data_IF_911193444056
#
_entry.id   IF_911193444056
#
_cell.length_a   1.000
_cell.length_b   1.000
_cell.length_c   1.000
_cell.angle_alpha   90.00
_cell.angle_beta   90.00
_cell.angle_gamma   90.00
#
_symmetry.space_group_name_H-M   'P 1'
#
loop_
_entity.id
_entity.type
_entity.pdbx_description
1 polymer ?
#
# COMPACT_ATOMS: atom_id res chain seq x y z
N UNK A 1 58.35 51.24 15.68
CA UNK A 1 57.34 51.33 15.03
C UNK A 1 56.62 49.92 14.25
N UNK A 2 55.49 50.04 14.52
CA UNK A 2 54.92 48.04 14.61
C UNK A 2 53.92 48.05 13.55
N UNK A 3 54.42 47.40 12.69
CA UNK A 3 53.03 46.85 11.45
C UNK A 3 51.73 46.64 11.99
N UNK A 4 50.52 47.06 11.53
CA UNK A 4 49.58 46.85 11.43
C UNK A 4 49.03 45.58 10.58
N UNK A 5 48.72 44.66 12.15
CA UNK A 5 48.12 43.31 11.06
C UNK A 5 46.73 43.80 10.21
N UNK A 6 46.48 43.84 9.06
CA UNK A 6 45.31 43.83 8.37
C UNK A 6 44.82 42.82 8.30
N UNK A 7 43.57 42.37 8.86
CA UNK A 7 42.62 40.88 8.95
C UNK A 7 42.01 41.03 7.49
N UNK A 8 42.03 39.59 7.08
CA UNK A 8 41.14 40.16 5.54
C UNK A 8 39.67 39.22 5.73
N UNK A 9 39.04 39.87 5.04
CA UNK A 9 37.44 39.71 4.72
C UNK A 9 37.29 38.45 4.21
N UNK A 10 36.55 37.33 5.03
CA UNK A 10 36.08 36.46 4.05
C UNK A 10 34.47 36.77 3.39
N UNK A 11 34.53 36.09 2.58
CA UNK A 11 33.29 36.36 1.46
C UNK A 11 32.17 36.12 1.82
N UNK A 12 31.59 36.62 1.88
CA UNK A 12 29.87 35.63 2.40
C UNK A 12 29.62 34.58 1.68
N UNK A 13 28.74 33.63 1.78
CA UNK A 13 28.35 32.43 0.33
C UNK A 13 26.81 32.95 -0.07
N UNK A 14 26.67 32.51 -1.16
CA UNK A 14 25.32 33.16 -1.73
C UNK A 14 24.07 31.85 -0.86
N UNK A 15 22.76 33.01 -0.50
CA UNK A 15 22.13 32.11 0.23
C UNK A 15 21.40 31.11 -0.92
N UNK A 16 21.27 29.84 0.07
CA UNK A 16 21.39 28.44 -0.69
C UNK A 16 19.82 28.43 -0.79
N UNK A 17 19.04 28.27 -2.16
CA UNK A 17 17.99 28.76 -2.80
C UNK A 17 17.22 27.37 -2.18
N UNK A 18 16.92 27.14 -1.00
CA UNK A 18 15.81 26.26 -0.54
C UNK A 18 14.67 26.14 -1.57
N UNK A 19 14.50 25.89 -2.72
CA UNK A 19 13.24 24.90 -3.56
C UNK A 19 12.40 24.22 -2.84
N UNK A 20 11.96 24.53 -1.48
CA UNK A 20 10.45 24.19 -1.27
C UNK A 20 9.68 23.60 -2.07
N UNK A 21 9.66 22.54 -3.06
CA UNK A 21 8.92 22.13 -3.81
C UNK A 21 8.23 21.24 -3.15
N UNK A 22 7.26 21.23 -2.32
CA UNK A 22 6.06 20.39 -2.10
C UNK A 22 5.75 19.83 -3.68
N UNK A 23 5.29 18.58 -3.10
CA UNK A 23 4.99 18.07 -4.42
C UNK A 23 3.49 18.14 -4.76
N UNK A 24 2.82 18.52 -5.85
CA UNK A 24 1.83 18.59 -6.56
C UNK A 24 0.82 18.51 -5.85
N UNK A 25 -0.43 18.79 -5.33
CA UNK A 25 -1.55 18.01 -5.28
C UNK A 25 -2.26 17.24 -5.47
N UNK A 26 -2.50 16.03 -4.93
CA UNK A 26 -3.22 14.93 -5.83
C UNK A 26 -4.53 15.79 -7.04
N UNK A 27 -4.43 14.84 -7.98
CA UNK A 27 -5.10 15.44 -9.15
C UNK A 27 -6.50 14.41 -8.69
N UNK A 28 -6.56 13.58 -8.25
CA UNK A 28 -7.94 12.17 -8.29
C UNK A 28 -7.81 11.34 -6.78
N UNK A 29 -8.96 11.36 -6.33
CA UNK A 29 -9.48 10.30 -5.03
C UNK A 29 -10.17 9.08 -5.72
N UNK A 30 -9.67 8.10 -4.93
CA UNK A 30 -10.43 6.91 -5.37
C UNK A 30 -11.03 6.29 -4.38
N UNK A 31 -11.89 5.91 -4.02
CA UNK A 31 -12.68 5.09 -2.94
C UNK A 31 -13.45 3.76 -3.37
N UNK A 32 -13.88 2.84 -2.68
CA UNK A 32 -14.21 1.68 -2.83
C UNK A 32 -15.60 1.82 -3.41
N UNK A 33 -16.42 3.03 -2.68
CA UNK A 33 -17.83 3.17 -3.19
C UNK A 33 -17.93 3.86 -4.65
N UNK A 34 -17.02 4.12 -5.37
CA UNK A 34 -16.78 5.20 -6.52
C UNK A 34 -17.48 4.60 -7.33
N UNK A 35 -19.07 5.43 -7.80
CA UNK A 35 -20.07 4.08 -8.96
C UNK A 35 -18.97 4.04 -10.30
N UNK A 36 -18.28 4.83 -11.00
CA UNK A 36 -17.35 4.17 -12.01
C UNK A 36 -16.66 3.15 -11.99
N UNK A 37 -16.48 2.63 -10.54
CA UNK A 37 -15.12 1.56 -10.65
C UNK A 37 -15.79 0.05 -10.73
N UNK A 38 -17.51 0.33 -10.56
CA UNK A 38 -18.04 -0.96 -10.67
C UNK A 38 -18.45 -1.07 -12.01
N UNK A 39 -17.99 -0.61 -12.71
CA UNK A 39 -18.57 -0.96 -14.41
C UNK A 39 -17.31 -1.02 -15.00
N UNK A 40 -15.72 -1.65 -14.59
CA UNK A 40 -14.63 -1.36 -14.89
C UNK A 40 -14.38 -2.82 -14.92
N UNK A 41 -14.13 -2.86 -16.14
CA UNK A 41 -13.14 -4.27 -16.73
C UNK A 41 -12.60 -5.02 -15.72
N UNK A 42 -12.71 -5.44 -14.35
CA UNK A 42 -12.09 -6.00 -14.27
C UNK A 42 -11.52 -7.68 -14.17
N UNK A 43 -10.01 -8.00 -14.11
CA UNK A 43 -9.71 -9.20 -14.92
C UNK A 43 -8.87 -10.14 -13.71
N UNK A 44 -9.67 -11.16 -13.26
CA UNK A 44 -9.16 -11.49 -11.90
C UNK A 44 -7.72 -12.23 -12.15
N UNK A 45 -6.91 -12.55 -11.28
CA UNK A 45 -5.95 -12.92 -11.32
C UNK A 45 -5.75 -13.95 -9.95
N UNK A 46 -4.98 -15.26 -9.97
CA UNK A 46 -4.27 -15.92 -9.00
C UNK A 46 -3.15 -15.70 -8.22
N UNK A 47 -2.73 -15.43 -6.79
CA UNK A 47 -1.42 -15.65 -6.66
C UNK A 47 -1.20 -16.76 -7.09
N UNK A 48 0.93 -16.82 -7.56
CA UNK A 48 1.57 -18.12 -7.56
C UNK A 48 2.33 -18.12 -6.48
N UNK A 49 2.55 -16.74 -5.85
CA UNK A 49 3.49 -16.87 -4.92
C UNK A 49 3.05 -18.03 -3.25
N UNK A 50 4.17 -18.30 -3.50
CA UNK A 50 4.32 -19.25 -1.79
C UNK A 50 4.88 -18.56 -0.98
N UNK A 51 3.67 -18.88 0.40
CA UNK A 51 4.60 -17.75 1.39
C UNK A 51 4.70 -18.67 2.50
N UNK A 52 5.54 -18.41 3.54
CA UNK A 52 5.67 -19.28 4.56
C UNK A 52 4.30 -18.54 6.21
N UNK A 53 3.83 -19.33 6.59
CA UNK A 53 3.03 -18.88 7.39
C UNK A 53 2.89 -19.48 9.06
N UNK A 54 2.75 -19.21 10.06
CA UNK A 54 2.98 -19.47 11.32
C UNK A 54 1.74 -18.75 12.16
N UNK A 55 0.80 -19.79 13.00
CA UNK A 55 -0.11 -19.40 13.65
C UNK A 55 0.55 -18.70 15.34
N UNK A 56 0.16 -17.48 15.32
CA UNK A 56 0.82 -17.31 16.56
C UNK A 56 -0.39 -17.69 17.96
N UNK A 57 0.81 -18.35 18.80
CA UNK A 57 0.03 -18.96 20.01
C UNK A 57 0.51 -18.96 20.93
N UNK A 58 0.43 -17.59 21.82
CA UNK A 58 1.47 -17.55 22.94
C UNK A 58 1.48 -18.49 23.92
N UNK A 59 2.89 -18.59 24.18
CA UNK A 59 3.12 -19.83 25.44
C UNK A 59 2.88 -20.15 26.36
N UNK A 60 1.84 -18.76 27.26
CA UNK A 60 1.31 -19.11 28.42
C UNK A 60 -0.44 -19.28 28.30
N UNK A 61 -1.04 -19.87 28.98
CA UNK A 61 -2.82 -19.92 29.04
C UNK A 61 -3.00 -18.91 30.03
N UNK A 62 -1.78 -18.20 30.99
CA UNK A 62 -2.58 -17.10 31.88
C UNK A 62 -3.39 -16.39 31.28
N UNK A 63 -4.46 -15.37 31.24
CA UNK A 63 -5.70 -14.81 30.70
C UNK A 63 -5.08 -13.65 30.33
N UNK A 64 -3.80 -13.18 30.34
CA UNK A 64 -3.33 -11.64 29.89
C UNK A 64 -3.29 -12.04 28.68
N UNK A 65 -4.09 -11.39 27.69
CA UNK A 65 -4.21 -11.13 26.14
C UNK A 65 -1.81 -10.74 25.69
N UNK A 66 -1.37 -11.61 26.01
CA UNK A 66 -0.42 -11.73 24.78
C UNK A 66 -0.71 -11.36 23.33
N UNK A 67 0.00 -10.00 22.90
CA UNK A 67 0.11 -9.61 21.73
C UNK A 67 1.53 -9.84 20.98
N UNK A 68 1.16 -10.47 19.68
CA UNK A 68 2.84 -10.23 18.87
C UNK A 68 2.72 -8.50 17.79
N UNK A 69 3.87 -7.64 18.32
CA UNK A 69 3.71 -6.55 17.30
C UNK A 69 4.67 -6.76 16.05
N UNK A 70 4.23 -7.02 15.19
CA UNK A 70 5.38 -7.40 13.61
C UNK A 70 5.43 -5.69 12.84
N UNK A 71 6.42 -5.76 12.72
CA UNK A 71 6.74 -4.56 11.87
C UNK A 71 7.19 -5.14 10.42
N UNK A 72 6.40 -4.73 9.39
CA UNK A 72 5.70 -4.74 8.23
C UNK A 72 6.97 -3.95 7.18
N UNK A 73 6.80 -4.78 6.25
CA UNK A 73 8.25 -4.50 5.26
C UNK A 73 7.72 -2.59 4.54
N UNK A 74 6.47 -2.24 4.87
CA UNK A 74 6.13 -1.20 4.69
C UNK A 74 5.95 -0.01 5.28
N UNK A 75 6.16 -0.35 6.47
CA UNK A 75 6.82 0.49 7.54
C UNK A 75 6.10 0.02 8.59
N UNK A 76 4.22 -0.17 8.82
CA UNK A 76 3.64 -0.40 9.31
C UNK A 76 3.89 -1.10 10.79
N UNK A 77 3.37 -1.01 12.20
CA UNK A 77 3.39 -1.92 12.81
C UNK A 77 2.15 -2.44 13.45
N UNK A 78 1.54 -3.94 12.70
CA UNK A 78 0.53 -4.45 12.95
C UNK A 78 0.63 -5.94 14.23
N UNK A 79 -0.37 -5.87 15.00
CA UNK A 79 -0.77 -6.11 16.32
C UNK A 79 -1.20 -7.60 16.14
N UNK A 80 -0.81 -9.00 16.35
CA UNK A 80 -1.29 -9.94 16.46
C UNK A 80 -1.91 -10.55 17.51
N UNK A 81 -3.34 -10.88 17.69
CA UNK A 81 -3.98 -11.27 18.11
C UNK A 81 -3.83 -13.03 18.65
N UNK A 82 -4.19 -13.56 19.50
CA UNK A 82 -4.26 -15.31 19.64
C UNK A 82 -4.90 -15.65 18.62
N UNK A 83 -3.86 -16.62 17.48
CA UNK A 83 -4.73 -17.45 16.59
C UNK A 83 -4.61 -16.45 15.27
N UNK A 84 -4.08 -15.56 15.47
CA UNK A 84 -3.67 -14.87 14.09
C UNK A 84 -2.63 -15.58 13.36
N UNK A 85 -2.02 -14.97 11.94
CA UNK A 85 -1.11 -16.05 11.24
C UNK A 85 -0.30 -14.86 10.94
N UNK A 86 0.88 -14.90 11.40
CA UNK A 86 2.05 -14.48 10.81
C UNK A 86 2.66 -14.98 9.41
N UNK A 87 2.78 -14.08 8.27
CA UNK A 87 2.65 -14.54 7.02
C UNK A 87 4.12 -14.10 6.11
N UNK A 88 4.74 -14.44 5.92
CA UNK A 88 6.25 -13.73 4.98
C UNK A 88 6.40 -14.55 3.77
N UNK A 89 7.11 -13.91 2.94
CA UNK A 89 8.15 -14.78 1.74
C UNK A 89 8.14 -15.65 1.82
N UNK A 90 8.52 -16.23 1.41
CA UNK A 90 9.31 -17.68 1.41
C UNK A 90 11.02 -17.39 1.28
N UNK A 91 11.28 -16.59 0.41
CA UNK A 91 12.76 -15.70 0.09
C UNK A 91 12.99 -14.98 0.91
N UNK A 92 12.38 -13.80 1.41
CA UNK A 92 12.28 -12.77 2.16
C UNK A 92 11.49 -13.20 3.40
N UNK A 93 12.19 -14.13 4.35
CA UNK A 93 11.01 -14.79 6.00
C UNK A 93 11.23 -13.90 6.61
N UNK A 94 11.98 -12.73 6.99
CA UNK A 94 12.06 -11.44 7.71
C UNK A 94 10.77 -10.45 7.04
N UNK A 95 10.31 -10.72 6.00
CA UNK A 95 9.35 -9.39 5.77
C UNK A 95 8.02 -9.81 5.50
N UNK A 96 7.85 -9.70 7.30
CA UNK A 96 6.31 -10.63 7.89
C UNK A 96 5.48 -9.85 7.64
N UNK A 97 3.87 -10.14 7.77
CA UNK A 97 2.82 -9.09 8.08
C UNK A 97 2.05 -10.05 8.71
N UNK A 98 0.92 -9.38 9.54
CA UNK A 98 -0.30 -10.29 10.63
C UNK A 98 -1.11 -10.43 9.49
N UNK A 99 -1.90 -11.69 9.26
CA UNK A 99 -3.47 -11.86 8.78
C UNK A 99 -4.35 -12.16 9.94
N UNK A 100 -5.70 -11.91 9.83
CA UNK A 100 -6.34 -12.43 11.07
C UNK A 100 -6.58 -13.47 10.59
N UNK A 101 -7.07 -14.15 11.58
CA UNK A 101 -7.76 -15.65 11.55
C UNK A 101 -8.67 -16.05 10.16
N UNK A 102 -9.35 -14.97 10.62
CA UNK A 102 -10.91 -14.64 9.60
C UNK A 102 -10.39 -14.62 8.29
N UNK A 103 -9.52 -14.16 8.40
CA UNK A 103 -8.87 -13.71 6.65
C UNK A 103 -8.41 -14.76 5.86
N UNK A 104 -7.21 -14.79 7.13
CA UNK A 104 -6.42 -16.12 6.63
C UNK A 104 -7.04 -17.51 6.20
N UNK A 105 -8.28 -17.93 7.15
CA UNK A 105 -9.07 -19.57 6.59
C UNK A 105 -9.80 -18.88 5.27
N UNK A 106 -10.15 -17.60 5.06
CA UNK A 106 -10.86 -17.18 4.00
C UNK A 106 -10.08 -17.21 2.60
N UNK A 107 -9.03 -16.58 2.41
CA UNK A 107 -8.08 -16.16 1.63
C UNK A 107 -6.94 -17.16 1.24
N UNK A 108 -6.90 -18.11 2.08
CA UNK A 108 -5.08 -18.47 1.66
C UNK A 108 -5.92 -19.92 2.37
N UNK A 109 -4.96 -21.19 1.29
CA UNK A 109 -4.76 -22.47 1.54
C UNK A 109 -3.26 -22.73 1.95
N UNK A 110 -3.39 -24.35 3.03
CA UNK A 110 -2.23 -24.49 2.90
C UNK A 110 -1.74 -25.71 1.82
N UNK A 111 -0.60 -25.06 1.76
CA UNK A 111 0.23 -26.16 0.32
C UNK A 111 0.96 -27.20 0.94
N UNK A 112 1.58 -27.13 1.72
CA UNK A 112 2.11 -27.94 2.53
C UNK A 112 2.77 -27.66 4.09
N UNK A 113 2.99 -28.21 5.13
CA UNK A 113 3.16 -28.54 6.32
C UNK A 113 5.08 -28.13 6.25
N UNK A 114 5.71 -27.78 7.01
CA UNK A 114 6.73 -27.53 6.77
C UNK A 114 7.45 -28.88 7.75
N UNK A 115 9.00 -29.44 6.90
CA UNK A 115 9.38 -30.74 7.41
C UNK A 115 9.84 -30.68 9.27
N UNK A 116 9.70 -29.78 9.80
CA UNK A 116 10.11 -29.18 11.10
C UNK A 116 11.10 -28.25 11.40
N UNK A 117 12.25 -28.01 10.12
CA UNK A 117 13.55 -27.75 10.67
C UNK A 117 13.77 -26.43 10.19
N UNK A 118 12.87 -25.72 9.68
CA UNK A 118 13.24 -24.31 9.15
C UNK A 118 12.90 -23.22 10.36
N UNK A 119 13.47 -23.96 11.41
CA UNK A 119 12.47 -21.92 12.48
C UNK A 119 14.09 -21.47 11.80
N UNK A 120 14.03 -20.31 11.71
CA UNK A 120 14.39 -19.13 11.84
C UNK A 120 14.83 -18.80 13.42
N UNK A 121 16.48 -18.28 13.21
CA UNK A 121 16.49 -17.34 14.65
C UNK A 121 16.02 -16.97 15.19
N UNK A 122 14.65 -16.18 14.36
CA UNK A 122 13.50 -15.22 14.80
C UNK A 122 12.33 -16.01 15.64
N UNK A 123 12.45 -17.26 15.16
CA UNK A 123 11.07 -17.67 15.27
C UNK A 123 11.23 -18.43 16.91
N UNK A 124 12.89 -18.91 17.39
CA UNK A 124 13.37 -19.13 18.71
C UNK A 124 12.91 -17.83 19.76
N UNK A 125 13.86 -16.62 18.84
CA UNK A 125 13.50 -15.10 19.95
C UNK A 125 11.86 -14.39 20.60
N UNK A 126 10.78 -14.95 19.48
CA UNK A 126 9.64 -14.42 19.63
C UNK A 126 8.55 -14.85 19.99
N UNK A 127 8.91 -16.05 20.35
CA UNK A 127 7.58 -16.73 21.09
C UNK A 127 6.69 -16.96 20.63
N UNK A 128 6.62 -16.81 18.90
CA UNK A 128 5.44 -17.28 18.23
C UNK A 128 4.93 -18.18 18.66
N UNK A 129 5.02 -19.34 19.65
CA UNK A 129 4.70 -20.17 20.29
C UNK A 129 4.57 -21.26 19.89
N UNK A 130 3.73 -22.38 20.40
CA UNK A 130 3.29 -24.15 19.63
C UNK A 130 2.80 -23.96 17.74
N UNK A 131 3.12 -22.32 17.37
CA UNK A 131 2.28 -22.62 16.22
C UNK A 131 2.80 -23.52 15.28
N UNK A 132 2.87 -24.34 14.25
CA UNK A 132 3.24 -25.07 13.36
C UNK A 132 3.68 -23.96 12.02
N UNK A 133 4.62 -24.18 11.95
CA UNK A 133 5.22 -23.33 10.81
C UNK A 133 4.52 -24.06 9.17
N UNK A 134 4.03 -23.40 8.26
CA UNK A 134 3.34 -23.96 7.31
C UNK A 134 3.85 -23.12 5.53
N UNK A 135 3.28 -24.20 4.31
CA UNK A 135 4.37 -23.19 3.55
C UNK A 135 2.08 -22.86 3.04
N UNK A 136 2.02 -21.68 2.87
CA UNK A 136 0.62 -21.22 2.44
C UNK A 136 0.71 -21.02 0.76
N UNK A 137 -0.68 -20.60 -0.02
CA UNK A 137 -0.92 -19.55 -1.09
C UNK A 137 -1.86 -18.75 -0.91
N UNK A 138 -2.35 -17.62 -1.47
CA UNK A 138 -3.45 -16.94 -1.51
C UNK A 138 -4.08 -17.64 -2.60
N UNK A 139 -5.41 -18.10 -1.86
CA UNK A 139 -6.56 -18.93 -3.04
C UNK A 139 -7.10 -17.62 -3.05
N UNK A 140 -7.74 -16.66 -2.86
CA UNK A 140 -8.44 -15.74 -3.01
C UNK A 140 -8.14 -15.38 -3.84
N UNK A 141 -9.19 -14.89 -5.53
CA UNK A 141 -8.42 -13.84 -6.20
C UNK A 141 -8.25 -12.81 -6.10
N UNK A 142 -7.99 -11.87 -7.07
CA UNK A 142 -7.65 -10.45 -6.72
C UNK A 142 -7.53 -9.73 -8.09
N UNK A 143 -8.48 -9.20 -8.47
CA UNK A 143 -9.13 -8.21 -9.42
C UNK A 143 -7.99 -7.22 -9.42
N UNK A 144 -7.70 -6.83 -10.81
CA UNK A 144 -6.88 -6.11 -11.37
C UNK A 144 -7.34 -5.04 -12.58
N UNK A 145 -7.24 -3.96 -12.62
CA UNK A 145 -7.65 -2.74 -13.25
C UNK A 145 -6.46 -1.87 -13.26
N UNK A 146 -6.26 -1.54 -14.85
CA UNK A 146 -4.82 -0.33 -14.95
C UNK A 146 -5.40 0.97 -14.10
N UNK A 147 -4.49 1.31 -13.43
CA UNK A 147 -4.47 2.41 -12.39
C UNK A 147 -5.24 3.57 -13.36
N UNK A 148 -4.50 4.16 -14.32
CA UNK A 148 -4.69 5.10 -15.35
C UNK A 148 -6.31 4.98 -16.04
N UNK A 149 -6.76 3.48 -16.11
CA UNK A 149 -8.09 3.36 -16.39
C UNK A 149 -9.60 3.59 -15.00
N UNK A 150 -8.80 3.17 -13.78
CA UNK A 150 -9.58 3.55 -12.86
C UNK A 150 -9.81 5.19 -12.73
N UNK A 151 -8.36 5.77 -12.41
CA UNK A 151 -8.89 7.26 -12.71
C UNK A 151 -9.24 7.87 -13.71
N UNK A 152 -9.05 7.75 -15.12
CA UNK A 152 -10.44 8.29 -16.01
C UNK A 152 -11.64 7.79 -15.79
N UNK A 153 -12.19 7.03 -15.56
CA UNK A 153 -13.42 6.52 -15.52
C UNK A 153 -14.11 7.06 -14.18
N UNK A 154 -13.59 7.72 -12.87
CA UNK A 154 -13.83 8.38 -12.10
C UNK A 154 -13.75 10.12 -12.43
N UNK A 155 -12.51 10.26 -13.06
CA UNK A 155 -13.00 11.70 -13.77
C UNK A 155 -13.80 12.26 -14.87
N UNK A 156 -13.88 11.42 -15.56
CA UNK A 156 -15.30 11.20 -16.88
C UNK A 156 -16.78 11.18 -16.27
N UNK A 157 -17.05 10.60 -15.02
CA UNK A 157 -18.34 10.96 -14.45
C UNK A 157 -18.29 11.66 -13.49
N UNK A 158 -17.41 12.68 -12.72
CA UNK A 158 -17.32 13.93 -11.79
C UNK A 158 -17.48 14.99 -13.11
N UNK A 159 -17.56 14.93 -14.12
CA UNK A 159 -17.50 15.73 -15.69
C UNK A 159 -19.12 16.06 -16.64
N UNK A 160 -19.58 14.41 -16.08
CA UNK A 160 -21.13 14.59 -16.45
C UNK A 160 -21.88 15.21 -15.63
N UNK A 161 -21.23 14.57 -14.77
CA UNK A 161 -22.33 15.14 -13.48
C UNK A 161 -22.74 16.44 -13.23
N UNK A 162 -21.49 17.08 -13.91
CA UNK A 162 -21.57 18.39 -13.50
C UNK A 162 -21.36 19.22 -12.14
N UNK A 163 -20.65 17.89 -11.20
CA UNK A 163 -20.85 18.62 -10.07
C UNK A 163 -18.91 19.08 -10.08
N UNK A 164 -19.54 20.35 -9.85
CA UNK A 164 -18.48 21.77 -9.62
C UNK A 164 -17.92 21.45 -7.92
N UNK A 165 -16.65 20.82 -8.45
CA UNK A 165 -15.94 19.86 -7.33
C UNK A 165 -16.34 20.37 -6.01
N UNK A 166 -16.57 19.62 -4.98
CA UNK A 166 -17.14 19.57 -3.40
C UNK A 166 -16.72 20.60 -2.46
N UNK A 167 -16.41 21.33 -2.62
CA UNK A 167 -15.70 22.77 -2.22
C UNK A 167 -15.18 22.43 -0.87
N UNK A 168 -14.18 22.31 -0.88
CA UNK A 168 -13.69 22.10 0.69
C UNK A 168 -13.26 23.46 1.11
N UNK A 169 -14.50 23.97 2.12
CA UNK A 169 -14.51 24.64 2.75
C UNK A 169 -13.39 25.48 3.64
N UNK A 170 -12.93 26.56 2.96
CA UNK A 170 -12.18 26.92 3.98
C UNK A 170 -12.06 28.65 3.48
N UNK A 171 -13.01 29.55 3.97
CA UNK A 171 -13.15 30.81 3.81
C UNK A 171 -11.63 31.35 3.13
N UNK A 172 -11.43 31.76 1.75
CA UNK A 172 -11.34 32.42 0.98
C UNK A 172 -11.74 32.47 -0.23
N UNK A 173 -11.90 33.43 -1.11
CA UNK A 173 -12.09 33.99 -2.68
C UNK A 173 -10.71 33.50 -3.37
N UNK A 174 -10.50 32.80 -4.18
CA UNK A 174 -9.96 33.09 -4.79
C UNK A 174 -10.80 32.10 -6.08
N UNK A 175 -10.67 32.58 -7.30
CA UNK A 175 -11.36 32.03 -8.60
C UNK A 175 -10.93 30.63 -9.00
N UNK A 176 -11.83 29.26 -8.84
CA UNK A 176 -11.60 28.00 -8.89
C UNK A 176 -12.26 27.41 -10.03
N UNK A 177 -12.68 28.12 -11.13
CA UNK A 177 -13.80 27.69 -12.50
C UNK A 177 -12.40 26.54 -12.96
N UNK A 178 -10.91 25.75 -12.68
CA UNK A 178 -10.09 25.48 -13.10
C UNK A 178 -9.59 23.98 -12.35
N UNK A 179 -9.96 23.35 -11.30
CA UNK A 179 -9.47 22.65 -10.62
C UNK A 179 -9.59 20.61 -12.15
N UNK A 180 -10.51 20.66 -12.67
CA UNK A 180 -10.99 19.47 -13.19
C UNK A 180 -10.66 20.02 -15.06
N UNK A 181 -10.63 20.97 -15.06
CA UNK A 181 -9.89 21.54 -16.57
C UNK A 181 -8.60 21.07 -16.87
N UNK A 182 -8.02 21.69 -15.86
CA UNK A 182 -6.10 21.48 -15.92
C UNK A 182 -5.71 20.17 -16.20
N UNK A 183 -6.97 19.06 -15.80
CA UNK A 183 -6.63 17.39 -16.39
C UNK A 183 -6.07 17.18 -17.68
N UNK A 184 -6.00 18.30 -18.66
CA UNK A 184 -5.23 17.71 -19.64
C UNK A 184 -4.15 18.52 -20.25
N UNK A 185 -2.79 19.00 -19.44
CA UNK A 185 -2.10 19.40 -19.71
C UNK A 185 -0.67 19.54 -18.65
N UNK A 186 -1.00 18.79 -17.57
CA UNK A 186 0.39 17.63 -17.13
C UNK A 186 0.41 16.71 -18.05
N UNK A 187 1.53 16.28 -18.38
CA UNK A 187 1.91 14.80 -18.49
C UNK A 187 1.17 13.91 -17.76
N UNK A 188 0.43 12.66 -17.86
CA UNK A 188 0.08 11.77 -17.23
C UNK A 188 0.90 10.93 -16.00
N UNK A 189 1.53 11.25 -16.51
CA UNK A 189 3.37 10.60 -15.80
C UNK A 189 3.33 11.54 -14.41
N UNK A 190 3.57 12.49 -14.02
CA UNK A 190 3.75 13.11 -13.21
C UNK A 190 2.82 13.20 -12.48
N UNK A 191 1.10 12.75 -12.84
CA UNK A 191 0.11 12.83 -11.59
C UNK A 191 0.49 12.26 -10.68
N UNK A 192 -0.20 12.02 -9.56
CA UNK A 192 -0.62 11.07 -8.36
C UNK A 192 -2.13 11.05 -8.13
N UNK A 193 -2.72 10.09 -7.19
CA UNK A 193 -3.86 9.89 -7.28
C UNK A 193 -3.84 9.22 -5.77
N UNK A 194 -4.81 9.64 -4.95
CA UNK A 194 -5.30 9.37 -3.49
C UNK A 194 -5.88 7.75 -3.86
N UNK A 195 -5.49 6.71 -2.92
CA UNK A 195 -5.59 5.66 -3.26
C UNK A 195 -6.88 5.40 -1.51
N UNK A 196 -8.16 5.50 -1.11
CA UNK A 196 -8.65 5.40 0.32
C UNK A 196 -8.66 4.07 0.24
N UNK A 197 -7.42 3.41 0.80
CA UNK A 197 -7.60 1.84 1.18
C UNK A 197 -8.07 1.87 2.71
N UNK A 198 -8.43 0.63 3.16
CA UNK A 198 -9.01 0.28 4.74
C UNK A 198 -7.78 0.64 5.68
N UNK A 199 -6.52 0.58 5.24
CA UNK A 199 -5.30 0.73 6.00
C UNK A 199 -4.82 2.46 6.21
N UNK A 200 -5.31 3.23 5.45
CA UNK A 200 -5.21 4.63 4.99
C UNK A 200 -4.95 5.11 3.63
N UNK A 201 -4.85 6.12 3.35
CA UNK A 201 -4.91 7.11 2.08
C UNK A 201 -2.96 6.36 1.51
N UNK A 202 -3.40 6.36 0.31
CA UNK A 202 -1.98 5.89 -0.56
C UNK A 202 -1.72 6.74 -1.62
N UNK A 203 -0.64 7.90 -1.29
CA UNK A 203 -0.52 8.81 -3.19
C UNK A 203 0.35 7.73 -3.63
N UNK A 204 -0.07 7.11 -4.91
CA UNK A 204 0.92 6.74 -6.14
C UNK A 204 0.63 7.65 -7.52
N UNK A 205 1.67 7.34 -8.36
CA UNK A 205 1.84 8.03 -9.53
C UNK A 205 1.02 7.07 -10.24
N UNK A 206 0.33 8.28 -11.33
CA UNK A 206 -0.94 7.66 -12.04
C UNK A 206 -0.33 6.46 -13.44
N UNK A 207 0.82 6.78 -13.69
CA UNK A 207 2.13 6.84 -14.63
C UNK A 207 2.06 5.12 -14.77
N UNK A 208 1.16 4.27 -15.23
CA UNK A 208 1.28 2.94 -15.54
C UNK A 208 2.45 2.01 -14.76
N UNK A 209 2.51 2.41 -13.17
CA UNK A 209 3.31 1.41 -12.49
C UNK A 209 2.70 0.67 -11.72
N UNK A 210 1.37 1.06 -11.49
CA UNK A 210 -0.03 0.36 -10.71
C UNK A 210 -1.29 0.12 -11.34
N UNK A 211 -1.71 -1.48 -10.98
CA UNK A 211 -2.83 -1.99 -10.95
C UNK A 211 -3.82 -0.95 -9.50
N UNK A 212 -5.16 -0.65 -9.93
CA UNK A 212 -6.20 -0.50 -9.19
C UNK A 212 -6.52 -2.09 -8.54
N UNK A 213 -6.18 -2.40 -7.92
CA UNK A 213 -6.38 -4.08 -7.15
C UNK A 213 -7.81 -4.00 -6.10
N UNK A 214 -8.33 -4.90 -6.49
CA UNK A 214 -9.73 -5.23 -5.57
C UNK A 214 -9.18 -6.54 -4.99
N UNK A 215 -9.63 -6.88 -3.85
CA UNK A 215 -10.28 -7.36 -2.80
C UNK A 215 -11.02 -9.08 -2.85
N UNK A 216 -11.32 -9.68 -1.75
CA UNK A 216 -12.32 -10.46 -1.17
C UNK A 216 -13.25 -9.49 -0.92
N UNK A 217 -13.43 -8.90 -0.49
CA UNK A 217 -14.09 -8.06 0.48
C UNK A 217 -14.50 -7.00 0.31
N UNK A 218 -14.42 -6.43 -1.34
CA UNK A 218 -14.24 -4.70 -2.10
C UNK A 218 -12.88 -4.31 -1.60
N UNK A 219 -12.95 -4.46 -0.85
CA UNK A 219 -11.06 -3.66 -0.93
C UNK A 219 -10.42 -3.52 -1.76
N UNK A 220 -10.07 -2.05 -1.60
CA UNK A 220 -9.25 -1.59 -2.94
C UNK A 220 -7.94 -1.04 -1.96
N UNK A 221 -6.75 -1.30 -3.42
CA UNK A 221 -5.32 -0.75 -3.38
C UNK A 221 -4.65 -0.64 -4.05
N UNK A 222 -3.71 0.56 -4.40
CA UNK A 222 -2.43 0.45 -5.47
C UNK A 222 -1.92 -0.49 -5.11
N UNK A 223 -1.60 -1.72 -6.81
CA UNK A 223 -0.81 -2.66 -6.82
C UNK A 223 0.45 -2.74 -7.60
N UNK A 224 1.47 -2.73 -7.45
CA UNK A 224 2.59 -2.33 -8.28
C UNK A 224 2.41 -3.38 -9.58
N UNK A 225 2.58 -2.95 -10.75
CA UNK A 225 2.98 -3.63 -11.99
C UNK A 225 4.08 -5.10 -12.06
N UNK A 226 5.02 -4.56 -11.36
CA UNK A 226 6.22 -5.43 -11.45
C UNK A 226 5.65 -6.45 -10.60
N UNK A 227 5.09 -6.48 -9.42
CA UNK A 227 4.65 -7.22 -8.73
C UNK A 227 3.51 -8.17 -8.80
N UNK A 228 2.91 -7.61 -10.00
CA UNK A 228 1.77 -8.45 -9.96
C UNK A 228 2.40 -9.18 -11.51
N UNK A 229 3.28 -9.21 -12.25
CA UNK A 229 3.41 -9.46 -13.14
C UNK A 229 4.69 -10.68 -12.71
N UNK A 230 5.12 -10.79 -11.80
CA UNK A 230 5.81 -11.86 -10.83
C UNK A 230 4.80 -13.06 -10.44
N UNK A 231 3.91 -12.41 -9.88
CA UNK A 231 3.07 -12.99 -8.57
C UNK A 231 1.89 -13.32 -9.08
N UNK A 232 1.62 -12.76 -9.58
CA UNK A 232 -0.31 -13.02 -10.69
C UNK A 232 0.01 -13.42 -11.71
N UNK A 233 -1.35 -14.60 -11.91
CA UNK A 233 -1.08 -14.68 -13.06
C UNK A 233 -2.96 -14.87 -13.48
N UNK A 234 -3.64 -14.24 -14.56
CA UNK A 234 -4.54 -14.15 -15.45
C UNK A 234 -5.27 -15.20 -14.96
N UNK A 235 -6.59 -16.10 -14.63
CA UNK A 235 -7.41 -16.27 -14.70
C UNK A 235 -8.68 -16.55 -16.21
N UNK A 236 -9.22 -17.56 -16.69
CA UNK A 236 -10.57 -17.13 -17.53
C UNK A 236 -11.61 -17.38 -16.47
N UNK A 237 -12.52 -16.76 -16.34
CA UNK A 237 -13.83 -16.83 -15.84
C UNK A 237 -14.91 -18.28 -16.45
#
# INVERSE_FOLDING_TARGET
EDPKETSPSHPTPPPSSSSSSSPPPPIAELREEDPPLSDLRWIPHRSTAIRRAQQFLPPSEDDQPITLSVKCPWGDVIVAQRGDYVVSEQDRPDDRWVVSREIFDKTYEVVRYGDGEARTKFDEQQRLGKGRLFLCRKRALTYLVPLSDAVRAVGDAAADSGIEGRERGRDGENDSDGAYAAINDDPIEQRRVEVHTREGVVTVPVAGKYYHARGVDGEIWPYPTDKAQEMLEPVDE
#
